data_IF_571464186411
#
_entry.id   IF_571464186411
#
_cell.length_a   1.000
_cell.length_b   1.000
_cell.length_c   1.000
_cell.angle_alpha   90.00
_cell.angle_beta   90.00
_cell.angle_gamma   90.00
#
_symmetry.space_group_name_H-M   'P 1'
#
loop_
_entity.id
_entity.type
_entity.pdbx_description
1 polymer ?
#
# COMPACT_ATOMS: atom_id res chain seq x y z
N UNK A 1 -26.26 4.68 -13.95
CA UNK A 1 -24.86 5.42 -13.65
C UNK A 1 -24.43 4.69 -12.41
N UNK A 2 -23.34 3.81 -12.13
CA UNK A 2 -22.86 2.64 -11.61
C UNK A 2 -22.12 4.09 -10.19
N UNK A 3 -22.16 4.46 -9.58
CA UNK A 3 -21.79 5.52 -8.82
C UNK A 3 -20.43 4.98 -7.30
N UNK A 4 -20.43 3.47 -7.49
CA UNK A 4 -19.26 2.85 -6.77
C UNK A 4 -18.13 2.24 -7.66
N UNK A 5 -16.92 2.40 -7.24
CA UNK A 5 -15.69 2.60 -8.28
C UNK A 5 -14.51 2.09 -6.72
N UNK A 6 -13.95 0.90 -7.74
CA UNK A 6 -12.65 0.92 -7.01
C UNK A 6 -11.80 1.27 -7.79
N UNK A 7 -10.55 2.14 -7.75
CA UNK A 7 -9.81 3.03 -8.57
C UNK A 7 -8.61 4.02 -8.38
N UNK A 8 -8.49 5.18 -9.57
CA UNK A 8 -8.04 6.17 -9.24
C UNK A 8 -8.41 7.34 -9.56
N UNK A 9 -8.48 8.34 -8.94
CA UNK A 9 -8.75 10.14 -9.12
C UNK A 9 -8.86 10.40 -10.44
N UNK A 10 -10.25 10.82 -11.31
CA UNK A 10 -9.67 12.04 -12.57
C UNK A 10 -8.56 13.19 -12.42
N UNK A 11 -8.16 13.10 -13.26
CA UNK A 11 -7.32 14.08 -13.18
C UNK A 11 -8.34 15.27 -13.54
N UNK A 12 -7.56 16.69 -12.12
CA UNK A 12 -8.98 17.64 -12.00
C UNK A 12 -9.77 17.54 -11.46
N UNK A 13 -9.87 16.22 -10.57
CA UNK A 13 -11.71 16.07 -10.35
C UNK A 13 -11.47 15.14 -8.90
N UNK A 14 -10.89 15.54 -7.62
CA UNK A 14 -10.65 14.91 -6.75
C UNK A 14 -11.47 14.00 -5.75
N UNK A 15 -12.94 14.32 -6.51
CA UNK A 15 -14.30 13.52 -5.92
C UNK A 15 -14.90 12.39 -6.74
N UNK A 16 -13.77 12.46 -8.23
CA UNK A 16 -14.70 11.26 -9.07
C UNK A 16 -13.30 10.13 -9.05
N UNK A 17 -13.91 9.37 -8.71
CA UNK A 17 -13.33 7.96 -9.29
C UNK A 17 -13.17 6.98 -10.20
N UNK A 18 -12.44 6.99 -11.04
CA UNK A 18 -12.79 5.83 -12.31
C UNK A 18 -12.14 4.88 -12.19
N UNK A 19 -13.49 3.35 -12.14
CA UNK A 19 -13.29 2.05 -11.47
C UNK A 19 -12.55 2.00 -12.83
N UNK A 20 -11.24 0.74 -12.30
CA UNK A 20 -10.54 0.15 -13.43
C UNK A 20 -10.82 -1.17 -13.07
N UNK A 21 -10.34 -2.35 -14.17
CA UNK A 21 -10.05 -3.54 -13.80
C UNK A 21 -8.55 -3.70 -13.96
N UNK A 22 -7.63 -3.26 -14.83
CA UNK A 22 -6.21 -3.54 -14.39
C UNK A 22 -5.76 -2.09 -14.63
N UNK A 23 -4.46 -2.34 -13.34
CA UNK A 23 -3.50 -1.21 -13.66
C UNK A 23 -2.38 -2.45 -14.12
N UNK A 24 -1.58 -1.29 -15.44
CA UNK A 24 -0.39 -1.80 -16.00
C UNK A 24 0.61 -2.06 -15.57
N UNK A 25 0.96 -0.67 -14.26
CA UNK A 25 2.24 -0.61 -13.46
C UNK A 25 2.60 -1.34 -12.57
N UNK A 26 1.37 -2.39 -12.03
CA UNK A 26 1.25 -3.11 -10.69
C UNK A 26 1.52 -4.50 -11.17
N UNK A 27 1.55 -5.71 -10.12
CA UNK A 27 1.74 -7.04 -10.79
C UNK A 27 0.31 -7.18 -10.89
N UNK A 28 0.27 -8.59 -11.89
CA UNK A 28 -1.29 -8.81 -11.53
C UNK A 28 -2.09 -9.34 -10.33
N UNK A 29 -1.39 -9.71 -9.60
CA UNK A 29 -2.01 -10.03 -8.38
C UNK A 29 -2.08 -8.93 -7.54
N UNK A 30 -1.91 -8.05 -7.63
CA UNK A 30 -3.06 -6.32 -7.06
C UNK A 30 -4.28 -6.18 -7.60
N UNK A 31 -3.96 -6.36 -9.16
CA UNK A 31 -5.01 -6.16 -9.49
C UNK A 31 -6.50 -7.63 -9.53
N UNK A 32 -6.02 -8.88 -9.21
CA UNK A 32 -6.86 -9.64 -8.45
C UNK A 32 -7.16 -9.12 -7.18
N UNK A 33 -6.28 -8.96 -6.24
CA UNK A 33 -6.81 -8.43 -4.93
C UNK A 33 -7.67 -7.39 -4.99
N UNK A 34 -7.41 -6.58 -6.18
CA UNK A 34 -8.26 -4.93 -5.92
C UNK A 34 -9.64 -5.45 -6.37
N UNK A 35 -9.82 -5.97 -7.69
CA UNK A 35 -11.08 -7.00 -8.33
C UNK A 35 -12.10 -7.10 -7.38
N UNK A 36 -11.17 -8.55 -6.60
CA UNK A 36 -12.26 -9.41 -5.51
C UNK A 36 -12.62 -8.78 -4.14
N UNK A 37 -11.80 -7.68 -3.65
CA UNK A 37 -12.46 -6.86 -3.03
C UNK A 37 -13.66 -5.97 -3.59
N UNK A 38 -13.34 -5.06 -4.76
CA UNK A 38 -14.71 -4.33 -5.34
C UNK A 38 -15.87 -5.29 -5.44
N UNK A 39 -15.41 -6.47 -5.78
CA UNK A 39 -16.72 -7.45 -6.30
C UNK A 39 -17.35 -7.82 -4.86
N UNK A 40 -16.36 -8.47 -4.06
CA UNK A 40 -17.28 -9.04 -2.87
C UNK A 40 -17.52 -7.74 -2.05
N UNK A 41 -17.55 -6.30 -2.00
CA UNK A 41 -18.13 -4.90 -1.36
C UNK A 41 -19.22 -4.71 -1.74
N UNK A 42 -19.48 -5.12 -3.52
CA UNK A 42 -21.01 -4.76 -4.34
C UNK A 42 -21.81 -6.07 -3.73
N UNK A 43 -21.72 -7.17 -3.83
CA UNK A 43 -22.15 -8.59 -3.66
C UNK A 43 -22.67 -8.33 -1.98
N UNK A 44 -22.02 -7.71 -1.41
CA UNK A 44 -22.78 -7.46 0.09
C UNK A 44 -23.22 -6.33 0.57
N UNK A 45 -23.22 -5.45 -0.88
CA UNK A 45 -24.00 -4.02 -0.20
C UNK A 45 -22.98 -3.30 0.51
N UNK A 46 -21.65 -2.92 0.47
CA UNK A 46 -21.23 -2.60 1.07
C UNK A 46 -21.23 -0.74 1.07
N UNK A 47 -21.12 0.06 1.83
CA UNK A 47 -21.07 1.38 1.02
C UNK A 47 -19.88 1.89 0.69
N UNK A 48 -19.46 3.07 0.02
CA UNK A 48 -17.99 3.51 -0.55
C UNK A 48 -18.31 4.53 -0.64
N UNK A 49 -17.14 4.90 0.17
CA UNK A 49 -17.05 6.40 0.97
C UNK A 49 -17.43 7.63 -0.03
N UNK A 50 -18.25 8.54 -0.08
CA UNK A 50 -18.33 9.61 -0.75
C UNK A 50 -17.87 10.82 -0.17
N UNK A 51 -16.55 10.82 -0.95
CA UNK A 51 -15.84 12.75 -0.17
C UNK A 51 -16.52 13.57 0.01
N UNK A 52 -17.96 13.82 -0.67
CA UNK A 52 -18.47 15.31 -0.10
C UNK A 52 -19.48 15.08 0.81
N UNK A 53 -19.91 13.72 1.08
CA UNK A 53 -21.07 13.94 2.25
C UNK A 53 -20.14 13.04 3.38
N UNK A 54 -18.84 12.90 3.65
CA UNK A 54 -18.39 12.49 4.42
C UNK A 54 -18.65 10.93 4.86
N UNK A 55 -19.34 9.77 3.97
CA UNK A 55 -20.23 8.49 4.49
C UNK A 55 -19.58 7.74 4.18
N UNK A 56 -20.02 6.58 4.44
CA UNK A 56 -19.58 5.47 3.54
C UNK A 56 -18.18 4.05 4.05
N UNK A 57 -18.50 3.28 4.25
CA UNK A 57 -17.43 2.25 5.14
C UNK A 57 -16.13 2.43 4.35
N UNK A 58 -16.15 1.87 2.82
CA UNK A 58 -15.00 1.52 2.16
C UNK A 58 -14.15 2.98 1.66
N UNK A 59 -12.89 2.92 1.89
CA UNK A 59 -12.55 4.07 1.90
C UNK A 59 -10.85 4.40 1.03
N UNK A 60 -10.16 3.35 0.80
CA UNK A 60 -9.07 3.24 0.50
C UNK A 60 -8.73 1.67 0.70
N UNK A 61 -8.34 1.38 -0.70
CA UNK A 61 -7.14 0.21 -0.75
C UNK A 61 -5.90 0.36 -1.20
N UNK A 62 -5.12 0.15 -0.30
CA UNK A 62 -3.46 0.16 -0.04
C UNK A 62 -2.78 -1.50 -0.22
N UNK A 63 -2.22 -1.40 -2.04
CA UNK A 63 -1.03 -2.55 -1.57
C UNK A 63 -0.03 -1.92 -1.90
N UNK A 64 0.76 -3.26 -1.09
CA UNK A 64 2.06 -2.58 -1.47
C UNK A 64 2.84 -4.20 -1.79
N UNK A 65 4.01 -4.46 -2.78
CA UNK A 65 4.39 -5.66 -2.91
C UNK A 65 6.20 -5.04 -3.01
N UNK A 66 6.92 -6.50 -2.69
CA UNK A 66 8.40 -6.66 -2.41
C UNK A 66 8.79 -7.33 -3.65
N UNK A 67 9.97 -7.64 -4.23
CA UNK A 67 10.75 -8.26 -5.21
C UNK A 67 10.92 -9.10 -4.90
N UNK A 68 11.11 -10.02 -3.68
CA UNK A 68 11.22 -11.30 -3.09
C UNK A 68 9.58 -11.83 -2.54
N UNK A 69 8.55 -10.72 -2.98
CA UNK A 69 7.16 -11.89 -3.21
C UNK A 69 6.32 -12.00 -2.00
N UNK A 70 6.94 -10.88 -1.15
CA UNK A 70 5.84 -10.47 -0.13
C UNK A 70 5.14 -9.44 -0.13
N UNK A 71 3.36 -9.48 0.24
CA UNK A 71 2.29 -8.68 0.15
C UNK A 71 1.80 -7.86 1.13
N UNK A 72 1.69 -6.40 0.99
CA UNK A 72 1.33 -5.93 2.61
C UNK A 72 -0.54 -5.39 1.37
N UNK A 73 -1.43 -5.81 2.22
CA UNK A 73 -2.61 -5.07 2.22
C UNK A 73 -3.25 -4.42 2.94
N UNK A 74 -3.74 -3.23 2.60
CA UNK A 74 -4.21 -2.19 3.81
C UNK A 74 -5.22 -1.53 3.15
N UNK A 75 -6.37 -2.52 4.33
CA UNK A 75 -7.96 -1.85 3.84
C UNK A 75 -8.46 -0.87 4.80
N UNK A 76 -8.65 0.38 4.13
CA UNK A 76 -9.14 1.83 5.30
C UNK A 76 -10.33 1.87 5.19
N UNK A 77 -10.82 2.29 5.89
CA UNK A 77 -12.63 2.13 6.79
C UNK A 77 -12.54 3.58 7.19
N UNK A 78 -14.06 4.14 5.92
CA UNK A 78 -14.15 5.67 7.20
C UNK A 78 -15.11 5.15 8.48
N UNK A 79 -16.25 4.67 8.10
CA UNK A 79 -17.18 4.34 8.86
C UNK A 79 -16.40 3.06 9.84
N UNK A 80 -16.48 2.51 11.09
CA UNK A 80 -16.24 1.76 11.90
C UNK A 80 -17.34 0.94 12.25
N UNK A 81 -17.72 -0.74 11.45
CA UNK A 81 -18.45 -1.68 11.21
C UNK A 81 -17.93 -2.94 11.42
N UNK A 82 -17.83 -3.62 12.71
CA UNK A 82 -16.88 -4.55 13.14
C UNK A 82 -17.15 -5.83 12.03
N UNK A 83 -18.54 -6.05 12.03
CA UNK A 83 -18.93 -7.14 11.39
C UNK A 83 -18.53 -7.15 9.95
N UNK A 84 -19.26 -6.23 8.86
CA UNK A 84 -18.11 -5.79 7.74
C UNK A 84 -16.74 -6.11 7.81
N UNK A 85 -16.51 -5.46 8.35
CA UNK A 85 -14.32 -5.27 8.11
C UNK A 85 -14.37 -6.60 8.12
N UNK A 86 -14.47 -7.23 9.52
CA UNK A 86 -13.80 -8.81 9.33
C UNK A 86 -14.74 -9.58 9.05
N UNK A 87 -15.91 -9.27 8.21
CA UNK A 87 -15.84 -10.46 6.74
C UNK A 87 -15.53 -10.25 5.41
N UNK A 88 -15.03 -8.87 5.20
CA UNK A 88 -13.74 -8.56 4.26
C UNK A 88 -12.90 -8.93 4.42
N UNK A 89 -11.87 -8.51 5.60
CA UNK A 89 -10.63 -9.09 5.87
C UNK A 89 -10.34 -10.98 6.08
N UNK A 90 -11.56 -11.47 6.60
CA UNK A 90 -11.79 -12.92 6.24
C UNK A 90 -11.46 -13.65 4.73
N UNK A 91 -12.57 -12.70 4.36
CA UNK A 91 -12.89 -13.30 2.77
C UNK A 91 -11.21 -13.15 1.83
N UNK A 92 -10.63 -11.92 2.20
CA UNK A 92 -9.00 -11.36 1.47
C UNK A 92 -8.25 -12.63 1.56
N UNK A 93 -8.00 -12.70 3.27
CA UNK A 93 -7.30 -13.58 3.79
C UNK A 93 -7.54 -15.04 3.95
N UNK A 94 -8.47 -15.52 3.25
CA UNK A 94 -8.69 -16.84 3.24
C UNK A 94 -8.54 -17.11 1.14
N UNK A 95 -8.87 -16.15 0.45
CA UNK A 95 -8.82 -16.08 -1.10
C UNK A 95 -7.57 -16.02 -1.50
N UNK A 96 -6.64 -14.98 -0.59
CA UNK A 96 -4.80 -14.73 -1.19
C UNK A 96 -4.58 -15.06 -0.28
N UNK A 97 -3.92 -16.60 -0.07
CA UNK A 97 -2.55 -16.75 0.96
C UNK A 97 -1.56 -16.17 0.67
N UNK A 98 -1.26 -15.48 -0.40
CA UNK A 98 0.01 -14.90 -1.17
C UNK A 98 -0.24 -13.66 -0.11
N UNK A 99 -1.05 -13.04 0.92
CA UNK A 99 -0.96 -12.31 1.57
C UNK A 99 -0.06 -12.08 2.87
N UNK A 100 1.21 -11.57 2.87
CA UNK A 100 1.95 -11.60 4.15
C UNK A 100 1.59 -10.71 5.33
N UNK A 101 0.86 -9.63 4.99
CA UNK A 101 0.90 -8.75 5.92
C UNK A 101 -0.84 -7.64 5.26
N UNK A 102 -1.76 -8.45 6.29
CA UNK A 102 -3.38 -7.67 5.60
C UNK A 102 -3.51 -7.03 7.44
N UNK A 103 -3.63 -5.69 7.26
CA UNK A 103 -4.22 -4.51 7.76
C UNK A 103 -5.35 -3.96 7.25
N UNK A 104 -5.61 -3.22 8.53
CA UNK A 104 -6.14 -2.32 8.35
C UNK A 104 -6.52 -0.54 9.10
N UNK A 105 -7.20 0.32 9.22
CA UNK A 105 -7.40 1.29 9.49
C UNK A 105 -8.66 1.97 9.12
N UNK A 106 -9.26 2.53 10.44
CA UNK A 106 -10.22 3.23 10.61
C UNK A 106 -10.04 5.09 9.96
N UNK A 107 -9.96 5.88 9.13
CA UNK A 107 -9.82 6.87 8.76
C UNK A 107 -10.93 7.64 8.97
N UNK A 108 -11.37 8.71 10.02
CA UNK A 108 -12.46 9.65 9.49
C UNK A 108 -12.46 10.94 9.48
N UNK A 109 -10.71 11.12 8.87
CA UNK A 109 -10.73 12.72 8.70
C UNK A 109 -11.15 13.04 7.38
N UNK A 110 -11.21 14.10 6.42
CA UNK A 110 -11.38 14.97 5.33
C UNK A 110 -10.91 14.35 4.61
N UNK A 111 -9.34 14.15 5.12
CA UNK A 111 -8.17 13.41 3.45
C UNK A 111 -7.53 11.72 3.72
N UNK A 112 -6.73 11.91 2.80
CA UNK A 112 -6.47 10.19 2.61
C UNK A 112 -5.10 9.86 3.36
N UNK A 113 -4.73 11.06 4.07
CA UNK A 113 -3.14 11.03 4.71
C UNK A 113 -3.38 9.73 5.99
N UNK A 114 -2.55 8.71 6.42
CA UNK A 114 -2.60 7.69 7.52
C UNK A 114 -2.01 7.84 8.40
N UNK A 115 -0.75 8.59 7.78
CA UNK A 115 0.75 9.26 8.89
C UNK A 115 0.31 8.87 10.62
N UNK A 116 -0.90 9.31 10.93
CA UNK A 116 -0.85 9.23 11.97
C UNK A 116 -2.41 8.97 12.41
N UNK A 117 -2.85 7.73 11.54
CA UNK A 117 -3.93 7.21 12.20
C UNK A 117 -3.44 5.77 12.52
N UNK A 118 -4.07 5.26 13.37
CA UNK A 118 -3.96 3.96 13.77
C UNK A 118 -3.54 2.85 12.88
N UNK A 119 -2.66 2.12 13.04
CA UNK A 119 -3.14 0.54 11.93
C UNK A 119 -2.72 -0.81 12.72
N UNK A 120 -3.37 -1.50 12.64
CA UNK A 120 -4.38 -2.70 13.25
C UNK A 120 -3.83 -3.94 12.30
N UNK A 121 -2.68 -4.62 12.50
CA UNK A 121 -2.79 -6.00 12.19
C UNK A 121 -4.04 -6.83 12.11
N UNK A 122 -4.10 -7.18 10.86
CA UNK A 122 -5.22 -8.55 11.63
C UNK A 122 -4.86 -9.64 11.63
N UNK A 123 -3.77 -10.02 10.34
CA UNK A 123 -2.85 -11.53 9.89
C UNK A 123 -1.78 -11.34 9.22
N UNK A 124 -0.59 -11.56 9.73
CA UNK A 124 0.61 -11.78 9.51
C UNK A 124 1.49 -11.34 10.18
N UNK A 125 2.39 -9.69 9.33
CA UNK A 125 2.98 -9.64 9.36
C UNK A 125 2.34 -8.08 9.78
N UNK A 126 3.19 -6.56 10.50
CA UNK A 126 2.68 -5.45 10.87
C UNK A 126 4.04 -4.45 9.28
N UNK A 127 4.86 -6.04 8.80
CA UNK A 127 5.59 -5.02 7.96
C UNK A 127 5.87 -6.19 6.72
N UNK A 128 6.29 -5.59 5.34
CA UNK A 128 7.15 -6.46 4.65
C UNK A 128 8.12 -6.65 4.09
N UNK A 129 8.96 -7.51 4.25
CA UNK A 129 10.71 -7.10 3.78
C UNK A 129 10.45 -7.51 2.14
N UNK A 130 11.82 -6.07 1.83
CA UNK A 130 12.27 -6.10 0.68
C UNK A 130 13.76 -6.31 0.55
N UNK A 131 14.65 -7.04 -0.63
CA UNK A 131 15.92 -7.20 -0.31
C UNK A 131 16.54 -6.65 -1.63
N UNK A 132 18.05 -5.98 -1.50
CA UNK A 132 18.68 -5.12 -2.20
C UNK A 132 20.29 -6.06 -2.28
N UNK A 133 21.06 -6.59 -2.79
CA UNK A 133 22.11 -6.89 -2.55
C UNK A 133 22.55 -7.65 -1.53
N UNK A 134 21.66 -8.66 -1.23
CA UNK A 134 21.81 -9.23 0.63
C UNK A 134 21.17 -8.36 1.59
N UNK A 135 20.86 -7.55 1.67
CA UNK A 135 20.68 -6.40 2.96
C UNK A 135 18.96 -6.59 3.00
N UNK A 136 18.21 -6.67 3.62
CA UNK A 136 16.96 -6.85 4.31
C UNK A 136 16.49 -5.13 4.96
N UNK A 137 15.54 -5.29 4.15
CA UNK A 137 14.71 -3.87 4.65
C UNK A 137 13.07 -4.05 5.06
N UNK A 138 13.11 -4.00 6.37
CA UNK A 138 11.41 -3.90 6.39
C UNK A 138 10.71 -2.83 5.84
N UNK A 139 9.37 -3.17 5.78
CA UNK A 139 8.43 -1.47 4.87
C UNK A 139 7.58 -1.45 5.50
N UNK A 140 7.38 -1.01 6.42
CA UNK A 140 5.98 -0.72 7.42
C UNK A 140 5.11 -0.23 6.32
N UNK A 141 3.88 -0.13 6.80
CA UNK A 141 2.57 0.73 6.12
C UNK A 141 2.29 2.51 5.94
N UNK A 142 3.35 2.95 7.10
CA UNK A 142 3.50 4.49 7.05
C UNK A 142 5.03 4.31 5.97
N UNK A 143 5.68 3.35 6.09
CA UNK A 143 7.19 3.77 5.94
C UNK A 143 7.17 4.58 4.25
N UNK A 144 8.04 5.01 3.83
CA UNK A 144 8.62 5.32 2.35
C UNK A 144 9.07 4.07 2.03
N UNK A 145 9.00 3.94 1.07
CA UNK A 145 9.88 2.81 0.21
C UNK A 145 9.72 2.91 -1.12
N UNK A 146 11.06 2.55 -2.28
CA UNK A 146 10.90 3.05 -3.78
C UNK A 146 9.73 2.16 -4.36
N UNK A 147 9.10 2.78 -5.19
CA UNK A 147 7.69 2.10 -5.57
C UNK A 147 8.19 1.16 -6.71
N UNK A 148 9.59 1.15 -7.41
CA UNK A 148 10.31 0.64 -8.31
C UNK A 148 11.61 0.00 -7.54
N UNK A 149 11.17 -1.36 -7.51
CA UNK A 149 12.94 -1.65 -6.70
C UNK A 149 13.68 -1.70 -7.58
N UNK A 150 13.28 -2.17 -8.53
CA UNK A 150 14.41 -2.88 -9.80
C UNK A 150 15.35 -1.12 -10.03
N UNK A 151 14.53 -0.31 -10.15
CA UNK A 151 14.69 1.56 -10.50
C UNK A 151 15.29 1.75 -9.38
N UNK A 152 15.16 1.01 -8.05
CA UNK A 152 15.71 1.70 -6.86
C UNK A 152 17.27 1.25 -6.64
N UNK A 153 17.41 0.14 -6.89
CA UNK A 153 18.59 -0.49 -7.21
C UNK A 153 19.66 0.04 -8.01
N UNK A 154 19.32 0.33 -9.21
CA UNK A 154 20.28 0.89 -9.88
C UNK A 154 20.15 2.55 -10.02
N UNK A 155 19.37 3.18 -9.22
CA UNK A 155 20.05 4.49 -8.84
C UNK A 155 20.48 4.59 -7.63
N UNK A 156 20.69 3.52 -6.98
CA UNK A 156 21.51 3.94 -5.74
C UNK A 156 22.83 3.13 -6.36
N UNK A 157 23.00 2.18 -7.21
CA UNK A 157 24.05 2.03 -8.00
C UNK A 157 24.97 2.97 -8.62
N UNK A 158 24.15 3.90 -9.46
CA UNK A 158 24.35 5.27 -9.67
C UNK A 158 25.41 6.08 -8.48
N UNK A 159 24.60 5.90 -7.30
CA UNK A 159 25.18 7.24 -6.75
C UNK A 159 25.98 6.74 -5.94
N UNK A 160 26.25 5.50 -5.60
CA UNK A 160 27.36 4.78 -4.79
C UNK A 160 28.72 4.88 -5.85
N UNK A 161 28.30 4.84 -7.25
CA UNK A 161 29.19 4.37 -8.08
C UNK A 161 30.22 6.15 -8.34
N UNK A 162 28.69 7.65 -8.39
CA UNK A 162 29.37 8.77 -8.41
C UNK A 162 30.45 9.00 -6.73
N UNK A 163 29.32 8.48 -5.56
CA UNK A 163 30.51 8.60 -4.67
C UNK A 163 31.96 8.49 -4.60
N UNK A 164 32.00 7.48 -4.97
CA UNK A 164 33.44 6.86 -5.44
C UNK A 164 34.28 6.67 -3.79
N UNK A 165 33.07 6.28 -3.16
CA UNK A 165 33.84 5.42 -1.53
C UNK A 165 34.74 4.58 -1.13
N UNK A 166 35.92 4.94 -0.69
CA UNK A 166 37.33 3.80 -0.83
C UNK A 166 37.40 2.88 0.72
N UNK A 167 36.03 3.83 1.51
CA UNK A 167 35.65 2.97 2.88
C UNK A 167 36.75 3.65 3.93
N UNK A 168 36.76 4.64 3.73
CA UNK A 168 37.89 5.66 4.84
C UNK A 168 37.01 6.95 5.20
N UNK A 169 35.97 7.45 4.29
CA UNK A 169 34.99 8.69 4.49
C UNK A 169 34.07 8.25 5.70
N UNK A 170 33.53 9.62 6.20
CA UNK A 170 32.45 9.86 6.97
C UNK A 170 31.55 10.09 5.86
N UNK A 171 30.34 9.73 5.79
CA UNK A 171 29.23 9.75 4.69
C UNK A 171 27.95 10.44 5.83
N UNK A 172 27.20 11.56 6.01
CA UNK A 172 25.74 11.64 5.89
C UNK A 172 24.69 11.13 5.06
N UNK A 173 23.96 11.03 5.73
CA UNK A 173 23.04 10.56 4.86
C UNK A 173 21.91 11.30 5.57
N UNK A 174 21.09 12.24 4.63
CA UNK A 174 19.98 13.41 4.94
C UNK A 174 19.13 12.86 4.71
N UNK A 175 17.74 12.84 5.48
CA UNK A 175 16.49 12.70 4.87
C UNK A 175 16.53 10.82 4.54
N UNK A 176 17.67 10.67 5.46
CA UNK A 176 17.41 8.72 5.30
C UNK A 176 16.20 7.93 5.06
N UNK A 177 15.50 8.90 5.78
CA UNK A 177 13.69 7.45 5.78
C UNK A 177 13.92 6.69 6.66
N UNK A 178 14.12 5.38 5.86
CA UNK A 178 14.53 3.64 6.56
C UNK A 178 15.60 3.76 6.14
N UNK A 179 16.97 4.10 5.87
CA UNK A 179 18.04 4.60 5.67
C UNK A 179 18.98 3.75 4.28
N UNK A 180 17.47 3.54 3.26
CA UNK A 180 18.06 2.84 2.90
C UNK A 180 19.23 3.00 1.85
N UNK A 181 19.32 4.19 1.64
CA UNK A 181 20.53 4.49 0.32
C UNK A 181 22.21 4.15 1.55
N UNK A 182 22.08 4.81 2.38
CA UNK A 182 23.41 4.57 3.82
C UNK A 182 23.49 3.14 3.81
N UNK A 183 22.72 2.46 3.78
CA UNK A 183 22.65 0.85 3.69
C UNK A 183 23.31 0.70 3.06
N UNK A 184 22.70 0.52 1.46
CA UNK A 184 23.33 0.29 0.29
C UNK A 184 24.63 0.84 -0.24
N UNK A 185 24.99 2.16 -0.60
CA UNK A 185 25.92 2.62 -0.67
C UNK A 185 27.62 2.62 0.11
#
# INVERSE_FOLDING_TARGET
RQMDALGFHIPGMFDKVLDINKCWLQDDLSNQIRNAARDFCLKNKFSFFDLRNQSGLMRTLILRNTSVGEWMVIVVFYEDDAEKREMLLNFLAGKFPQITSLLYIINRKANDTITDQEVICWKGREYIVEEMEGLQFKIGPKSFYQTNSRQAYSLYKVAREFAGLSGSERVYDLYTGTGTIANFV
#
